data_IF_792113122582
#
_entry.id   IF_792113122582
#
_cell.length_a   1.000
_cell.length_b   1.000
_cell.length_c   1.000
_cell.angle_alpha   90.00
_cell.angle_beta   90.00
_cell.angle_gamma   90.00
#
_symmetry.space_group_name_H-M   'P 1'
#
loop_
_entity.id
_entity.type
_entity.pdbx_description
1 polymer ?
#
# COMPACT_ATOMS: atom_id res chain seq x y z
N UNK A 1 -0.16 32.69 20.51
CA UNK A 1 -1.08 31.75 20.39
C UNK A 1 0.35 30.65 20.36
N UNK A 2 -0.13 29.27 20.90
CA UNK A 2 0.93 28.38 21.54
C UNK A 2 -0.43 27.32 21.02
N UNK A 3 0.69 26.52 20.29
CA UNK A 3 0.13 25.26 19.37
C UNK A 3 0.08 24.16 20.40
N UNK A 4 -0.95 23.50 20.18
CA UNK A 4 -1.20 22.16 21.30
C UNK A 4 -0.30 21.17 21.82
N UNK A 5 0.87 21.50 21.28
CA UNK A 5 2.09 20.35 21.93
C UNK A 5 3.42 20.91 21.84
N UNK A 6 2.94 22.65 21.83
CA UNK A 6 4.37 23.27 22.72
C UNK A 6 5.59 23.29 21.50
N UNK A 7 4.85 22.89 20.11
CA UNK A 7 6.15 22.96 19.10
C UNK A 7 6.53 24.40 18.66
N UNK A 8 7.41 24.88 18.12
CA UNK A 8 7.98 25.94 17.41
C UNK A 8 7.42 26.68 16.37
N UNK A 9 6.64 27.49 16.11
CA UNK A 9 6.30 28.30 14.83
C UNK A 9 7.60 27.76 13.49
N UNK A 10 8.69 27.95 13.90
CA UNK A 10 9.59 27.86 13.32
C UNK A 10 10.11 26.77 12.66
N UNK A 11 9.22 25.49 13.22
CA UNK A 11 9.94 24.08 13.09
C UNK A 11 8.70 23.36 12.70
N UNK A 12 7.93 24.15 12.31
CA UNK A 12 6.66 23.10 11.16
C UNK A 12 6.64 23.72 10.00
N UNK A 13 6.55 22.90 8.93
CA UNK A 13 6.36 23.05 7.46
C UNK A 13 5.32 21.98 6.95
N UNK A 14 4.26 22.84 5.93
CA UNK A 14 3.25 22.09 5.56
C UNK A 14 4.08 21.58 4.20
N UNK A 15 4.18 19.98 4.03
CA UNK A 15 4.09 19.21 2.53
C UNK A 15 3.18 19.36 2.19
N UNK A 16 2.31 19.75 1.01
CA UNK A 16 1.63 19.31 0.28
C UNK A 16 1.92 18.22 -0.22
N UNK A 17 0.95 16.84 -0.33
CA UNK A 17 0.64 16.13 -1.02
C UNK A 17 1.13 16.48 -2.63
N UNK A 18 1.98 15.57 -3.19
CA UNK A 18 2.33 16.23 -4.46
C UNK A 18 2.10 15.64 -5.83
N UNK A 19 0.74 14.74 -5.59
CA UNK A 19 -0.34 14.13 -6.10
C UNK A 19 -1.38 14.58 -6.23
N UNK A 20 -2.63 14.72 -7.21
CA UNK A 20 -3.98 14.86 -6.93
C UNK A 20 -4.29 13.51 -6.61
N UNK A 21 -5.87 13.76 -5.96
CA UNK A 21 -6.75 12.58 -5.74
C UNK A 21 -6.40 11.37 -7.21
N UNK A 22 -6.33 10.46 -7.00
CA UNK A 22 -6.13 9.20 -8.27
C UNK A 22 -7.63 9.13 -8.63
N UNK A 23 -8.05 8.89 -10.12
CA UNK A 23 -9.72 8.54 -10.38
C UNK A 23 -10.24 7.33 -10.17
N UNK A 24 -11.35 8.00 -10.05
CA UNK A 24 -11.71 6.05 -9.24
C UNK A 24 -12.01 5.41 -10.96
N UNK A 25 -11.30 4.46 -10.72
CA UNK A 25 -11.07 3.23 -11.60
C UNK A 25 -12.20 2.04 -11.05
N UNK A 26 -12.92 1.53 -12.28
CA UNK A 26 -13.91 0.54 -12.11
C UNK A 26 -12.83 -0.80 -11.30
N UNK A 27 -12.94 -1.20 -10.48
CA UNK A 27 -12.19 -2.34 -9.77
C UNK A 27 -11.99 -3.33 -10.73
N UNK A 28 -13.29 -3.46 -11.44
CA UNK A 28 -13.43 -5.26 -12.16
C UNK A 28 -12.32 -5.31 -13.28
N UNK A 29 -12.74 -4.11 -14.20
CA UNK A 29 -12.03 -3.69 -15.14
C UNK A 29 -10.21 -3.89 -14.95
N UNK A 30 -10.16 -2.85 -13.86
CA UNK A 30 -8.55 -3.33 -13.24
C UNK A 30 -8.21 -4.50 -13.52
N UNK A 31 -8.83 -5.02 -12.53
CA UNK A 31 -8.59 -6.65 -11.98
C UNK A 31 -8.22 -7.41 -13.40
N UNK A 32 -9.14 -7.40 -14.29
CA UNK A 32 -8.89 -8.15 -15.69
C UNK A 32 -7.69 -7.70 -16.45
N UNK A 33 -7.23 -6.86 -15.94
CA UNK A 33 -6.37 -6.06 -16.81
C UNK A 33 -4.73 -6.44 -16.46
N UNK A 34 -4.80 -6.72 -15.14
CA UNK A 34 -3.73 -7.43 -14.14
C UNK A 34 -4.08 -8.22 -14.25
N UNK A 35 -4.98 -9.37 -14.87
CA UNK A 35 -4.65 -11.23 -14.83
C UNK A 35 -5.36 -11.76 -13.24
N UNK A 36 -5.89 -10.29 -12.30
CA UNK A 36 -6.60 -10.79 -11.08
C UNK A 36 -7.88 -11.48 -10.69
N UNK A 37 -8.04 -12.88 -10.44
CA UNK A 37 -9.17 -13.30 -10.24
C UNK A 37 -10.07 -12.47 -9.49
N UNK A 38 -11.45 -11.98 -9.68
CA UNK A 38 -12.80 -11.62 -9.17
C UNK A 38 -12.83 -12.14 -7.28
N UNK A 39 -13.05 -13.39 -7.28
CA UNK A 39 -13.00 -14.31 -6.25
C UNK A 39 -12.02 -14.30 -5.32
N UNK A 40 -10.71 -13.86 -5.72
CA UNK A 40 -9.73 -13.81 -4.76
C UNK A 40 -9.44 -12.58 -3.96
N UNK A 41 -9.08 -12.53 -2.62
CA UNK A 41 -8.87 -11.66 -1.79
C UNK A 41 -7.40 -11.07 -2.52
N UNK A 42 -6.99 -9.98 -2.41
CA UNK A 42 -5.98 -9.27 -3.15
C UNK A 42 -5.23 -8.53 -2.08
N UNK A 43 -4.00 -8.84 -1.61
CA UNK A 43 -3.20 -8.41 -0.75
C UNK A 43 -1.94 -7.61 -2.03
N UNK A 44 -2.06 -5.94 -1.66
CA UNK A 44 -1.19 -5.09 -2.19
C UNK A 44 -0.09 -4.64 -1.69
N UNK A 45 1.40 -4.73 -2.00
CA UNK A 45 2.21 -3.84 -1.72
C UNK A 45 2.81 -3.30 -2.77
N UNK A 46 2.80 -1.16 -2.69
CA UNK A 46 3.23 -0.61 -3.39
C UNK A 46 4.33 0.11 -3.17
N UNK A 47 5.62 0.20 -3.78
CA UNK A 47 6.70 1.39 -3.16
C UNK A 47 8.05 0.84 -3.74
N UNK A 48 8.73 1.45 -3.99
CA UNK A 48 10.21 0.98 -4.45
C UNK A 48 11.19 -0.15 -4.17
N UNK A 49 11.33 -0.78 -4.70
CA UNK A 49 12.04 -2.22 -4.88
C UNK A 49 13.51 -2.25 -4.06
N UNK A 50 13.36 -1.46 -2.80
CA UNK A 50 14.60 -1.29 -1.97
C UNK A 50 14.94 -1.49 -0.27
N UNK A 51 15.37 -1.94 0.09
CA UNK A 51 15.70 -2.69 1.37
C UNK A 51 14.87 -2.19 2.52
N UNK A 52 14.73 -0.01 2.82
CA UNK A 52 13.64 -0.13 3.95
C UNK A 52 12.13 -0.17 3.49
N UNK A 53 12.14 -0.86 2.47
CA UNK A 53 10.19 -1.41 2.44
C UNK A 53 10.20 -2.78 2.77
N UNK A 54 11.29 -3.33 3.33
CA UNK A 54 11.50 -4.59 3.82
C UNK A 54 10.12 -6.14 3.27
N UNK A 55 10.77 -6.13 1.95
CA UNK A 55 9.66 -7.08 0.82
C UNK A 55 9.86 -8.99 1.15
N UNK A 56 11.61 -9.10 2.60
CA UNK A 56 10.98 -10.10 3.09
C UNK A 56 10.46 -10.62 4.10
N UNK A 57 9.93 -9.55 4.80
CA UNK A 57 8.54 -9.38 5.92
C UNK A 57 7.56 -9.95 5.23
N UNK A 58 7.08 -9.38 4.06
CA UNK A 58 5.74 -9.89 3.20
C UNK A 58 5.72 -11.13 2.71
N UNK A 59 6.70 -11.82 2.33
CA UNK A 59 6.97 -13.02 1.30
C UNK A 59 6.74 -13.76 2.81
N UNK A 60 7.51 -13.94 3.99
CA UNK A 60 7.31 -14.82 5.21
C UNK A 60 5.95 -14.42 5.31
N UNK A 61 5.37 -13.43 5.89
CA UNK A 61 3.89 -13.38 6.46
C UNK A 61 2.74 -14.28 5.32
N UNK A 62 3.14 -14.05 4.09
CA UNK A 62 2.55 -14.78 2.42
C UNK A 62 2.55 -16.34 3.38
N UNK A 63 3.84 -16.90 3.59
CA UNK A 63 3.48 -18.56 3.56
C UNK A 63 3.11 -18.78 5.24
N UNK A 64 2.98 -17.94 5.87
CA UNK A 64 1.57 -18.16 7.18
C UNK A 64 0.63 -17.67 7.03
N UNK A 65 0.07 -17.31 6.00
CA UNK A 65 -1.20 -16.78 5.83
C UNK A 65 -1.69 -18.05 4.62
N UNK A 66 -0.84 -17.96 4.01
CA UNK A 66 -1.60 -19.22 2.60
C UNK A 66 -1.31 -20.74 3.28
N UNK A 67 -0.83 -21.09 4.71
CA UNK A 67 -1.11 -21.79 5.26
C UNK A 67 -2.57 -22.26 5.58
N UNK A 68 -2.98 -21.19 5.70
CA UNK A 68 -4.97 -20.96 6.29
C UNK A 68 -5.86 -20.55 5.58
N UNK A 69 -5.37 -19.84 4.21
CA UNK A 69 -6.41 -19.34 3.05
C UNK A 69 -5.58 -19.44 1.91
N UNK A 70 -6.34 -20.26 1.10
CA UNK A 70 -6.21 -20.45 -0.36
C UNK A 70 -6.50 -19.17 -1.36
N UNK A 71 -7.30 -18.51 -0.89
CA UNK A 71 -8.13 -17.53 -1.60
C UNK A 71 -7.65 -16.04 -1.62
N UNK A 72 -6.36 -15.84 -1.45
CA UNK A 72 -5.46 -14.97 -1.28
C UNK A 72 -4.42 -14.77 -2.68
N UNK A 73 -4.63 -13.88 -2.94
CA UNK A 73 -3.40 -13.14 -4.39
C UNK A 73 -2.66 -11.99 -3.65
N UNK A 74 -1.11 -12.45 -3.58
CA UNK A 74 -0.21 -11.62 -3.11
C UNK A 74 0.24 -10.78 -4.38
N UNK A 75 0.23 -9.23 -4.00
CA UNK A 75 0.71 -8.54 -5.72
C UNK A 75 1.90 -7.49 -5.14
N UNK A 76 2.94 -7.23 -5.91
CA UNK A 76 4.30 -6.19 -5.59
C UNK A 76 4.23 -5.59 -6.71
N UNK A 77 4.24 -4.31 -6.37
CA UNK A 77 4.23 -3.55 -7.55
C UNK A 77 5.97 -2.14 -7.27
N UNK A 78 6.46 -2.25 -8.10
CA UNK A 78 7.34 -0.87 -6.98
C UNK A 78 8.57 -0.39 -8.74
#
# INVERSE_FOLDING_TARGET
>A
MNLQYGIALDRIAVIYNAVPPLPIADTQLVRSQLGIPNELFLIGSVGRLDMPKNYAALVETAVIILQKRQDIMFLLVG
#
